data_IF_572582264554
#
_entry.id   IF_572582264554
#
_cell.length_a   1.000
_cell.length_b   1.000
_cell.length_c   1.000
_cell.angle_alpha   90.00
_cell.angle_beta   90.00
_cell.angle_gamma   90.00
#
_symmetry.space_group_name_H-M   'P 1'
#
loop_
_entity.id
_entity.type
_entity.pdbx_description
1 polymer ?
#
# COMPACT_ATOMS: atom_id res chain seq x y z
N UNK A 1 -8.51 31.68 -35.73
CA UNK A 1 -8.66 31.46 -34.19
C UNK A 1 -7.48 31.25 -33.42
N UNK A 2 -6.61 32.17 -32.83
CA UNK A 2 -5.50 31.87 -32.22
C UNK A 2 -5.56 31.78 -30.51
N UNK A 3 -5.54 30.56 -29.89
CA UNK A 3 -5.78 30.44 -28.64
C UNK A 3 -3.88 31.33 -28.19
N UNK A 4 -4.57 32.29 -27.49
CA UNK A 4 -3.29 32.77 -27.02
C UNK A 4 -2.97 31.65 -25.47
N UNK A 5 -1.93 31.44 -25.34
CA UNK A 5 -1.52 30.13 -24.44
C UNK A 5 -0.66 31.58 -23.74
N UNK A 6 -1.26 31.14 -22.30
CA UNK A 6 -0.77 32.67 -21.47
C UNK A 6 0.68 32.10 -20.96
N UNK A 7 2.00 32.38 -21.27
CA UNK A 7 2.88 32.37 -20.99
C UNK A 7 3.50 32.66 -19.96
N UNK A 8 3.34 32.38 -18.59
CA UNK A 8 3.79 32.95 -17.35
C UNK A 8 5.25 33.27 -17.29
N UNK A 9 5.52 34.60 -17.67
CA UNK A 9 7.49 34.44 -17.48
C UNK A 9 7.44 35.23 -15.95
N UNK A 10 8.59 34.67 -15.42
CA UNK A 10 8.74 35.03 -14.61
C UNK A 10 9.59 36.14 -13.77
N UNK A 11 9.11 37.42 -13.35
CA UNK A 11 9.79 39.04 -12.77
C UNK A 11 10.23 38.53 -11.48
N UNK A 12 11.05 38.76 -10.98
CA UNK A 12 11.83 38.57 -9.96
C UNK A 12 11.33 39.01 -8.66
N UNK A 13 11.29 38.60 -7.15
CA UNK A 13 11.11 38.44 -6.33
C UNK A 13 9.22 38.64 -5.81
N UNK A 14 9.39 38.00 -4.78
CA UNK A 14 8.08 38.40 -3.89
C UNK A 14 6.97 37.20 -4.76
N UNK A 15 6.78 35.85 -4.54
CA UNK A 15 5.21 35.39 -4.23
C UNK A 15 4.55 36.38 -3.04
N UNK A 16 3.32 36.94 -3.86
CA UNK A 16 2.28 37.50 -3.04
C UNK A 16 1.72 36.19 -2.14
N UNK A 17 1.90 35.96 -0.64
CA UNK A 17 1.98 35.46 0.11
C UNK A 17 0.59 34.64 -0.10
N UNK A 18 -0.70 35.64 -0.99
CA UNK A 18 -1.71 34.91 -0.93
C UNK A 18 -1.66 33.70 -2.29
N UNK A 19 -0.44 33.70 -3.22
CA UNK A 19 -0.55 32.96 -4.00
C UNK A 19 0.42 31.39 -3.86
N UNK A 20 1.11 31.12 -2.58
CA UNK A 20 2.21 30.32 -2.27
C UNK A 20 1.24 28.63 -2.67
N UNK A 21 2.02 27.90 -3.23
CA UNK A 21 1.24 26.61 -4.01
C UNK A 21 1.47 25.96 -3.01
N UNK A 22 0.18 25.10 -2.44
CA UNK A 22 0.72 23.91 -1.58
C UNK A 22 1.87 22.39 -2.75
N UNK A 23 2.81 22.09 -1.76
CA UNK A 23 3.51 21.56 -2.45
C UNK A 23 3.32 20.11 -1.69
N UNK A 24 3.51 18.57 -2.67
CA UNK A 24 3.84 17.28 -2.66
C UNK A 24 4.87 16.88 -2.37
N UNK A 25 5.57 16.13 -1.69
CA UNK A 25 7.40 16.07 -1.73
C UNK A 25 7.82 16.98 -2.48
N UNK A 26 7.53 18.27 -2.23
CA UNK A 26 8.85 19.28 -2.73
C UNK A 26 8.05 19.64 -4.69
N UNK A 27 7.06 18.97 -5.20
CA UNK A 27 6.93 19.12 -6.24
C UNK A 27 5.30 20.00 -6.14
N UNK A 28 4.71 21.26 -6.90
CA UNK A 28 3.53 21.59 -6.99
C UNK A 28 2.27 20.72 -7.05
N UNK A 29 1.22 20.22 -5.78
CA UNK A 29 0.39 19.42 -5.71
C UNK A 29 -0.58 20.31 -6.85
N UNK A 30 -0.90 19.04 -7.40
CA UNK A 30 -1.97 19.29 -8.23
C UNK A 30 -3.68 19.03 -7.58
N UNK A 31 -4.39 19.80 -7.32
CA UNK A 31 -5.80 19.61 -6.26
C UNK A 31 -6.84 19.37 -7.50
N UNK A 32 -6.35 18.64 -8.32
CA UNK A 32 -7.48 18.11 -9.17
C UNK A 32 -7.08 16.29 -9.25
N UNK A 33 -6.08 16.11 -9.63
CA UNK A 33 -5.89 14.99 -9.73
C UNK A 33 -5.95 14.20 -8.79
N UNK A 34 -5.65 13.23 -9.13
CA UNK A 34 -5.66 11.35 -8.12
C UNK A 34 -4.45 11.98 -7.52
N UNK A 35 -4.05 11.41 -6.39
CA UNK A 35 -2.70 11.60 -6.17
C UNK A 35 -2.27 9.99 -5.89
N UNK A 36 -0.61 9.90 -6.59
CA UNK A 36 0.46 9.17 -6.05
C UNK A 36 0.77 9.01 -4.48
N UNK A 37 0.46 8.59 -3.45
CA UNK A 37 1.43 8.04 -2.16
C UNK A 37 2.65 7.77 -2.32
N UNK A 38 3.32 7.68 -1.24
CA UNK A 38 4.58 7.04 -1.26
C UNK A 38 4.53 6.69 0.11
N UNK A 39 5.41 5.70 0.98
CA UNK A 39 5.30 5.62 2.62
C UNK A 39 5.33 6.89 3.18
N UNK A 40 6.03 7.65 2.70
CA UNK A 40 5.78 9.01 3.50
C UNK A 40 5.82 10.05 2.58
N UNK A 41 4.20 10.61 2.46
CA UNK A 41 4.03 11.85 1.50
C UNK A 41 3.70 12.89 2.46
N UNK A 42 4.55 13.99 2.19
CA UNK A 42 4.54 15.33 2.69
C UNK A 42 3.53 16.45 1.73
N UNK A 43 2.99 17.06 2.70
CA UNK A 43 1.95 18.28 2.17
C UNK A 43 2.70 19.13 2.60
N UNK A 44 3.40 20.60 2.03
CA UNK A 44 4.11 21.02 2.37
C UNK A 44 3.34 22.74 2.27
N UNK A 45 3.87 23.84 2.78
CA UNK A 45 3.53 25.31 2.18
C UNK A 45 2.36 25.54 2.45
N UNK A 46 2.31 26.37 1.16
CA UNK A 46 0.58 26.63 0.93
C UNK A 46 0.26 28.34 1.79
N UNK A 47 -0.66 28.53 1.28
CA UNK A 47 -1.21 29.97 1.36
C UNK A 47 -2.74 30.03 1.55
N UNK A 48 -3.53 30.86 2.40
CA UNK A 48 -5.08 31.01 2.10
C UNK A 48 -5.32 30.06 2.32
N UNK A 49 -7.02 29.82 1.69
CA UNK A 49 -7.79 28.29 1.71
C UNK A 49 -8.30 28.26 0.32
N UNK A 50 -7.61 26.86 0.39
CA UNK A 50 -7.61 25.94 -0.28
C UNK A 50 -8.45 24.72 -0.33
N UNK A 51 -8.73 23.57 -1.60
CA UNK A 51 -9.32 22.66 -1.36
C UNK A 51 -8.62 21.45 -2.25
N UNK A 52 -8.70 20.67 -1.79
CA UNK A 52 -7.90 19.26 -2.25
C UNK A 52 -9.81 18.40 -2.46
N UNK A 53 -9.91 18.12 -3.82
CA UNK A 53 -10.59 17.89 -4.33
C UNK A 53 -10.92 16.22 -4.62
N UNK A 54 -9.65 16.21 -5.44
CA UNK A 54 -9.23 14.17 -5.69
C UNK A 54 -9.05 13.19 -4.29
N UNK A 55 -9.27 12.12 -5.09
CA UNK A 55 -9.07 11.06 -4.19
C UNK A 55 -8.11 10.55 -4.00
N UNK A 56 -7.33 10.72 -2.56
CA UNK A 56 -6.06 10.48 -1.84
C UNK A 56 -6.56 8.78 -1.68
N UNK A 57 -5.65 8.24 -2.81
CA UNK A 57 -5.12 6.41 -2.57
C UNK A 57 -3.95 5.74 -2.45
N UNK A 58 -3.62 4.80 -2.56
CA UNK A 58 -2.47 4.03 -2.49
C UNK A 58 -2.85 2.79 -3.35
N UNK A 59 -2.83 2.51 -4.18
CA UNK A 59 -3.03 1.77 -5.22
C UNK A 59 -2.02 1.41 -5.66
N UNK A 60 -1.16 0.99 -4.58
CA UNK A 60 -0.25 0.25 -5.01
C UNK A 60 -0.05 -1.21 -4.21
N UNK A 61 0.05 -1.97 -5.26
CA UNK A 61 0.19 -3.33 -4.40
C UNK A 61 1.24 -3.74 -3.49
N UNK A 62 1.06 -4.39 -2.04
CA UNK A 62 2.18 -3.93 -1.22
C UNK A 62 2.66 -5.02 -1.20
N UNK A 63 4.52 -4.78 -1.36
CA UNK A 63 5.51 -5.87 -1.49
C UNK A 63 5.77 -6.80 0.28
N UNK A 64 5.19 -7.79 0.63
CA UNK A 64 5.69 -8.49 1.57
C UNK A 64 7.52 -8.90 1.28
N UNK A 65 7.75 -8.31 1.95
CA UNK A 65 9.56 -8.95 1.82
C UNK A 65 9.62 -10.15 3.42
N UNK A 66 10.58 -11.26 2.31
CA UNK A 66 11.45 -12.00 3.24
C UNK A 66 10.70 -13.27 2.86
N UNK A 67 11.32 -14.30 3.40
CA UNK A 67 10.47 -16.24 3.12
C UNK A 67 9.99 -15.98 3.95
N UNK A 68 8.58 -17.16 3.24
CA UNK A 68 7.70 -17.94 3.75
C UNK A 68 8.13 -19.22 4.31
N UNK A 69 7.85 -19.10 5.77
CA UNK A 69 8.02 -20.20 6.26
C UNK A 69 7.04 -21.76 5.95
N UNK A 70 7.55 -22.54 6.07
CA UNK A 70 6.86 -24.23 5.58
C UNK A 70 5.97 -24.38 6.86
N UNK A 71 4.71 -24.72 6.42
CA UNK A 71 3.82 -25.30 7.49
C UNK A 71 4.18 -26.22 8.23
N UNK A 72 4.01 -26.67 9.84
CA UNK A 72 3.18 -25.25 10.40
C UNK A 72 3.55 -24.39 11.05
N UNK A 73 5.04 -23.69 10.29
CA UNK A 73 5.00 -22.36 11.27
C UNK A 73 4.71 -21.35 10.21
N UNK A 74 4.98 -20.08 10.50
CA UNK A 74 4.46 -18.83 9.62
C UNK A 74 5.29 -17.85 9.44
N UNK A 75 5.30 -17.10 8.39
CA UNK A 75 5.88 -15.67 8.86
C UNK A 75 4.57 -14.29 8.57
N UNK A 76 5.05 -13.31 9.69
CA UNK A 76 4.43 -12.28 9.21
C UNK A 76 4.62 -11.45 8.21
N UNK A 77 3.48 -11.41 7.26
CA UNK A 77 3.68 -11.11 5.94
C UNK A 77 3.00 -9.58 5.88
N UNK A 78 2.05 -9.04 6.81
CA UNK A 78 1.06 -8.08 6.64
C UNK A 78 0.83 -7.59 8.18
N UNK A 79 1.86 -6.40 8.71
CA UNK A 79 1.43 -6.27 9.90
C UNK A 79 -0.08 -5.31 9.86
N UNK A 80 -0.89 -5.73 11.20
CA UNK A 80 -1.87 -4.70 11.28
C UNK A 80 -3.00 -4.63 10.14
N UNK A 81 -3.15 -6.02 9.91
CA UNK A 81 -4.30 -6.11 8.48
C UNK A 81 -4.81 -7.06 8.67
N UNK A 82 -6.23 -6.87 8.53
CA UNK A 82 -7.07 -8.47 8.37
C UNK A 82 -7.13 -9.03 7.24
N UNK A 83 -7.62 -10.51 7.33
CA UNK A 83 -7.46 -11.27 6.38
C UNK A 83 -8.35 -10.71 5.29
N UNK A 84 -9.16 -10.49 5.35
CA UNK A 84 -10.38 -9.95 4.67
C UNK A 84 -10.15 -9.01 3.78
N UNK A 85 -9.15 -8.25 4.09
CA UNK A 85 -8.36 -7.43 3.34
C UNK A 85 -7.30 -7.61 1.79
N UNK A 86 -7.14 -9.02 2.44
CA UNK A 86 -6.38 -9.59 1.23
C UNK A 86 -7.22 -10.11 0.01
N UNK A 87 -7.55 -9.20 -0.94
CA UNK A 87 -8.40 -9.58 -2.52
C UNK A 87 -7.58 -9.93 -3.52
N UNK A 88 -6.33 -10.39 -3.33
CA UNK A 88 -5.10 -10.83 -4.38
C UNK A 88 -3.83 -11.25 -4.17
N UNK A 89 -3.50 -12.29 -4.75
CA UNK A 89 -2.03 -12.40 -4.37
C UNK A 89 -1.64 -11.62 -6.41
N UNK A 90 -0.77 -11.09 -6.80
CA UNK A 90 0.15 -10.38 -8.04
C UNK A 90 0.98 -11.49 -8.61
N UNK A 91 1.74 -12.01 -7.71
CA UNK A 91 2.97 -12.83 -7.85
C UNK A 91 4.07 -12.59 -6.58
N UNK A 92 4.91 -12.77 -6.98
CA UNK A 92 6.55 -12.95 -5.93
C UNK A 92 7.72 -14.08 -6.50
N UNK A 93 8.10 -14.13 -5.51
CA UNK A 93 9.84 -15.14 -6.07
C UNK A 93 9.65 -16.47 -5.14
N UNK A 94 9.96 -17.37 -6.48
CA UNK A 94 10.56 -18.40 -6.01
C UNK A 94 11.92 -18.97 -5.52
N UNK A 95 12.12 -19.26 -4.27
CA UNK A 95 13.87 -19.73 -3.41
C UNK A 95 13.90 -21.05 -3.47
N UNK A 96 15.47 -21.15 -3.05
CA UNK A 96 15.33 -22.76 -3.04
C UNK A 96 16.69 -23.62 -4.07
N UNK A 97 17.35 -24.46 -3.70
CA UNK A 97 18.31 -25.10 -4.16
C UNK A 97 18.08 -25.84 -5.65
N UNK A 98 16.67 -26.01 -6.09
CA UNK A 98 15.78 -26.26 -6.95
C UNK A 98 15.33 -25.29 -7.44
N UNK A 99 15.83 -24.23 -7.64
CA UNK A 99 15.45 -22.90 -8.87
C UNK A 99 17.09 -22.51 -9.04
N UNK A 100 17.39 -22.17 -10.11
CA UNK A 100 18.44 -22.00 -10.94
C UNK A 100 19.19 -20.17 -10.95
N UNK A 101 18.27 -19.68 -9.82
CA UNK A 101 18.21 -18.49 -9.80
C UNK A 101 18.15 -17.70 -8.71
N UNK A 102 18.68 -17.19 -8.38
CA UNK A 102 18.87 -16.17 -6.62
C UNK A 102 17.64 -16.43 -6.52
N UNK A 103 16.53 -15.65 -7.30
CA UNK A 103 14.88 -15.65 -6.97
C UNK A 103 14.68 -15.68 -8.64
N UNK A 104 13.22 -17.06 -8.71
CA UNK A 104 12.67 -17.23 -9.77
C UNK A 104 11.31 -16.17 -9.87
N UNK A 105 11.05 -15.60 -10.34
CA UNK A 105 9.89 -14.15 -10.38
C UNK A 105 8.67 -15.35 -10.95
N UNK A 106 7.87 -15.05 -10.02
CA UNK A 106 5.90 -15.77 -10.41
C UNK A 106 4.77 -15.45 -10.20
N UNK A 107 4.37 -15.80 -11.10
CA UNK A 107 2.94 -15.55 -11.35
C UNK A 107 2.08 -16.07 -10.40
N UNK A 108 0.25 -15.31 -9.86
CA UNK A 108 -0.39 -16.22 -9.20
C UNK A 108 -0.99 -16.92 -9.47
N UNK A 109 -1.48 -17.78 -9.40
CA UNK A 109 -3.14 -18.81 -9.70
C UNK A 109 -3.85 -19.20 -8.82
N UNK A 110 -4.97 -19.31 -9.34
CA UNK A 110 -5.69 -20.47 -7.80
C UNK A 110 -6.18 -19.41 -6.92
N UNK A 111 -6.10 -18.04 -7.02
CA UNK A 111 -6.03 -17.76 -5.43
C UNK A 111 -7.79 -17.86 -5.11
N UNK A 112 -7.86 -18.05 -4.26
CA UNK A 112 -9.37 -18.83 -3.28
C UNK A 112 -9.38 -18.16 -2.06
N UNK A 113 -10.62 -18.57 -1.64
CA UNK A 113 -11.06 -18.43 0.23
C UNK A 113 -11.41 -19.64 0.31
N UNK A 114 -10.54 -20.63 1.87
CA UNK A 114 -11.05 -21.89 1.63
C UNK A 114 -10.98 -21.57 3.62
N UNK A 115 -12.65 -22.02 4.28
CA UNK A 115 -12.94 -21.71 5.29
C UNK A 115 -12.26 -20.43 5.69
N UNK A 116 -11.46 -20.05 6.93
CA UNK A 116 -10.75 -19.46 7.86
C UNK A 116 -9.46 -18.95 7.07
N UNK A 117 -9.37 -19.60 5.83
CA UNK A 117 -7.85 -19.00 4.74
C UNK A 117 -7.94 -18.73 3.83
N UNK A 118 -6.97 -17.93 2.82
CA UNK A 118 -7.04 -17.49 1.79
C UNK A 118 -5.57 -18.40 1.41
N UNK A 119 -5.94 -18.94 0.14
CA UNK A 119 -4.25 -19.96 -0.38
C UNK A 119 -4.51 -19.46 -2.16
N UNK A 120 -3.25 -19.42 -2.53
CA UNK A 120 -3.07 -19.14 -3.72
C UNK A 120 -1.93 -20.10 -4.04
N UNK A 121 -1.69 -20.66 -5.79
CA UNK A 121 -0.44 -21.27 -6.26
C UNK A 121 0.33 -20.16 -6.80
N UNK A 122 1.61 -19.83 -6.63
CA UNK A 122 2.54 -19.47 -7.05
C UNK A 122 2.99 -20.08 -8.38
N UNK A 123 3.46 -20.19 -9.71
CA UNK A 123 3.66 -20.85 -10.47
C UNK A 123 5.08 -20.29 -11.64
N UNK A 124 5.95 -20.68 -11.93
CA UNK A 124 6.62 -20.71 -13.28
C UNK A 124 7.38 -21.70 -14.01
N UNK A 125 7.78 -21.08 -14.78
CA UNK A 125 8.37 -22.29 -15.60
C UNK A 125 10.06 -22.30 -15.72
N UNK A 126 10.72 -22.93 -15.56
CA UNK A 126 12.22 -23.34 -15.33
C UNK A 126 12.80 -24.21 -15.94
N UNK A 127 13.46 -24.70 -17.05
CA UNK A 127 14.35 -25.94 -17.16
C UNK A 127 13.33 -26.89 -17.40
N UNK A 128 12.11 -26.42 -18.40
CA UNK A 128 10.72 -27.45 -19.35
C UNK A 128 10.50 -27.85 -18.26
N UNK A 129 9.99 -27.38 -16.61
CA UNK A 129 9.20 -27.59 -15.84
C UNK A 129 8.57 -26.35 -15.18
N UNK A 130 6.92 -26.35 -14.96
CA UNK A 130 6.14 -25.90 -14.36
C UNK A 130 6.57 -26.03 -12.80
N UNK A 131 7.27 -24.87 -12.20
CA UNK A 131 7.48 -25.49 -10.33
C UNK A 131 6.30 -24.15 -9.69
N UNK A 132 5.94 -24.76 -8.80
CA UNK A 132 4.49 -24.51 -7.96
C UNK A 132 5.27 -24.18 -6.54
N UNK A 133 4.46 -23.69 -6.15
CA UNK A 133 4.43 -23.09 -4.71
C UNK A 133 2.85 -22.84 -4.08
N UNK A 134 2.02 -23.89 -3.35
CA UNK A 134 1.11 -23.11 -2.80
C UNK A 134 1.52 -22.44 -1.32
N UNK A 135 0.97 -21.60 -1.22
CA UNK A 135 1.04 -20.31 -0.06
C UNK A 135 -0.56 -20.49 0.81
N UNK A 136 -0.22 -20.85 1.78
CA UNK A 136 -1.45 -20.11 2.87
C UNK A 136 -1.94 -18.80 3.60
N UNK A 137 -2.59 -17.78 4.09
CA UNK A 137 -2.60 -16.54 4.31
C UNK A 137 -3.64 -17.13 5.47
N UNK A 138 -3.36 -16.57 6.87
CA UNK A 138 -4.35 -16.80 7.99
C UNK A 138 -4.04 -15.15 8.73
N UNK A 139 -5.36 -14.98 9.15
CA UNK A 139 -5.32 -14.05 10.10
C UNK A 139 -5.20 -14.12 11.49
N UNK A 140 -4.29 -13.13 12.25
CA UNK A 140 -3.83 -13.98 13.77
C UNK A 140 -3.68 -12.11 13.94
N UNK A 141 -3.65 -11.96 15.49
CA UNK A 141 -3.25 -11.02 16.56
C UNK A 141 -2.65 -9.68 15.93
N UNK A 142 -1.44 -9.79 15.14
CA UNK A 142 -0.23 -9.19 14.90
C UNK A 142 -0.80 -8.62 13.24
N UNK A 143 -1.67 -9.57 12.76
CA UNK A 143 -1.82 -9.41 11.22
C UNK A 143 -2.33 -10.21 10.35
N UNK A 144 -1.56 -10.45 9.02
CA UNK A 144 -1.50 -11.27 7.89
C UNK A 144 -0.36 -12.25 7.85
N UNK A 145 -0.24 -13.37 8.15
CA UNK A 145 0.54 -14.61 8.22
C UNK A 145 0.87 -15.38 6.63
N UNK A 146 1.44 -16.17 6.73
CA UNK A 146 1.68 -16.66 5.37
C UNK A 146 2.56 -18.23 5.86
N UNK A 147 2.00 -18.94 5.40
CA UNK A 147 2.92 -20.53 5.16
C UNK A 147 3.02 -21.22 4.30
N UNK A 148 3.99 -21.70 3.28
CA UNK A 148 4.22 -22.65 2.51
C UNK A 148 3.56 -23.90 3.17
N UNK A 149 2.40 -24.37 2.02
CA UNK A 149 1.89 -25.92 2.14
C UNK A 149 2.54 -26.63 1.59
N UNK A 150 3.04 -26.67 0.09
CA UNK A 150 3.33 -27.13 -0.58
C UNK A 150 4.43 -26.58 -1.65
N UNK A 151 5.22 -27.61 -1.96
CA UNK A 151 5.90 -27.32 -3.73
C UNK A 151 5.85 -29.06 -4.31
N UNK A 152 5.28 -28.72 -5.25
CA UNK A 152 5.28 -29.45 -7.02
C UNK A 152 6.00 -28.70 -8.11
N UNK A 153 6.10 -29.53 -9.06
CA UNK A 153 6.25 -29.48 -10.40
C UNK A 153 5.78 -30.30 -11.34
N UNK A 154 5.56 -29.72 -12.33
CA UNK A 154 4.71 -30.90 -13.90
C UNK A 154 5.56 -30.37 -14.90
N UNK A 155 5.19 -31.19 -16.41
CA UNK A 155 5.61 -30.41 -17.18
C UNK A 155 5.13 -29.18 -17.51
N UNK A 156 5.75 -28.35 -18.46
CA UNK A 156 5.84 -26.80 -18.74
C UNK A 156 4.77 -26.20 -19.33
N UNK A 157 4.04 -27.23 -20.06
CA UNK A 157 2.78 -27.20 -20.85
C UNK A 157 1.73 -27.05 -19.51
N UNK A 158 1.85 -27.36 -18.24
CA UNK A 158 0.53 -27.27 -17.27
C UNK A 158 0.94 -26.28 -16.41
N UNK A 159 1.72 -25.17 -16.97
CA UNK A 159 1.65 -23.81 -16.37
C UNK A 159 -0.09 -23.02 -16.46
N UNK A 160 -0.56 -22.66 -14.81
CA UNK A 160 -1.64 -22.25 -14.91
C UNK A 160 -2.87 -23.69 -14.30
N UNK A 161 -2.36 -25.35 -14.62
CA UNK A 161 -3.20 -26.16 -14.09
C UNK A 161 -3.74 -25.90 -12.67
N UNK A 162 -4.38 -26.22 -11.90
CA UNK A 162 -4.30 -26.54 -10.57
C UNK A 162 -3.45 -27.75 -9.83
N UNK A 163 -2.75 -27.47 -9.11
CA UNK A 163 -1.85 -28.90 -8.98
C UNK A 163 -2.63 -29.48 -7.43
N UNK A 164 -3.38 -28.92 -7.41
CA UNK A 164 -4.13 -29.72 -6.02
C UNK A 164 -5.23 -30.91 -6.64
N UNK A 165 -5.52 -31.01 -8.16
CA UNK A 165 -5.75 -31.86 -9.30
C UNK A 165 -5.39 -32.57 -10.32
N UNK A 166 -4.46 -32.03 -10.75
CA UNK A 166 -3.55 -32.92 -11.45
C UNK A 166 -2.10 -33.32 -11.16
N UNK A 167 -2.12 -34.34 -11.50
CA UNK A 167 -0.91 -35.43 -11.35
C UNK A 167 0.47 -34.37 -11.31
N UNK A 168 1.27 -34.31 -10.42
CA UNK A 168 2.19 -33.56 -10.51
C UNK A 168 3.35 -34.19 -9.12
N UNK A 169 4.57 -33.71 -9.48
CA UNK A 169 5.64 -34.17 -8.64
C UNK A 169 6.16 -33.37 -7.48
N UNK A 170 5.71 -34.20 -6.35
CA UNK A 170 6.49 -33.79 -4.97
C UNK A 170 7.53 -32.89 -4.79
N UNK A 171 7.94 -31.95 -4.33
CA UNK A 171 9.40 -31.15 -4.32
C UNK A 171 8.96 -31.16 -2.56
N UNK A 172 10.53 -30.86 -2.44
CA UNK A 172 10.91 -30.49 -0.64
C UNK A 172 10.34 -28.85 -0.52
N UNK A 173 9.83 -28.99 0.08
CA UNK A 173 9.45 -26.96 0.53
C UNK A 173 10.49 -26.54 1.52
N UNK A 174 10.56 -25.51 1.07
CA UNK A 174 11.92 -24.66 1.50
C UNK A 174 11.48 -23.58 2.37
N UNK A 175 12.28 -23.14 2.91
CA UNK A 175 12.16 -21.57 3.66
C UNK A 175 13.23 -20.71 3.85
N UNK A 176 14.15 -21.02 2.65
CA UNK A 176 15.60 -20.94 2.56
C UNK A 176 15.82 -21.31 0.92
N UNK A 177 17.25 -20.16 0.72
CA UNK A 177 17.83 -20.58 -0.22
C UNK A 177 18.57 -21.67 -0.46
N UNK A 178 19.45 -21.88 0.79
CA UNK A 178 20.39 -22.60 0.93
C UNK A 178 19.53 -24.14 1.02
N UNK A 179 18.36 -24.81 1.29
CA UNK A 179 17.86 -25.90 1.31
C UNK A 179 17.17 -26.02 0.05
N UNK A 180 16.88 -27.90 -0.07
CA UNK A 180 16.81 -28.64 -0.93
C UNK A 180 15.16 -28.16 -1.65
N UNK A 181 15.05 -28.38 -3.03
CA UNK A 181 13.83 -28.33 -3.62
C UNK A 181 12.96 -26.48 -3.75
N UNK A 182 12.26 -25.97 -3.52
CA UNK A 182 12.02 -24.51 -3.51
C UNK A 182 10.99 -24.22 -2.45
N UNK A 183 10.86 -22.89 -1.76
CA UNK A 183 10.16 -22.51 -1.03
C UNK A 183 9.70 -20.48 -1.83
N UNK A 184 8.61 -19.94 -1.20
CA UNK A 184 7.99 -18.79 -1.56
C UNK A 184 9.14 -17.45 -0.95
N UNK A 185 9.44 -16.57 -1.52
CA UNK A 185 9.81 -15.38 -0.72
C UNK A 185 9.31 -14.22 -2.01
N UNK A 186 9.33 -13.06 -1.28
CA UNK A 186 8.84 -12.04 -1.44
C UNK A 186 7.62 -11.43 -2.55
N UNK A 187 6.16 -11.54 -1.93
CA UNK A 187 4.91 -11.50 -2.33
C UNK A 187 4.44 -10.22 -2.68
N UNK A 188 3.75 -10.25 -3.72
CA UNK A 188 2.76 -9.15 -4.15
C UNK A 188 1.64 -9.21 -3.78
N UNK A 189 0.94 -8.09 -3.20
CA UNK A 189 -0.12 -8.27 -2.40
C UNK A 189 -1.23 -7.27 -2.88
N UNK A 190 -2.88 -7.82 -3.26
CA UNK A 190 -3.29 -6.67 -3.73
C UNK A 190 -4.33 -6.88 -2.54
N UNK A 191 -5.44 -5.89 -2.38
CA UNK A 191 -6.18 -5.16 -1.77
C UNK A 191 -5.61 -5.14 -0.24
N UNK A 192 -4.30 -4.83 -0.23
CA UNK A 192 -3.54 -4.43 1.11
C UNK A 192 -3.13 -3.05 0.43
N UNK A 193 -3.50 -2.38 1.16
CA UNK A 193 -2.90 -0.68 0.53
C UNK A 193 -1.93 -0.21 1.34
N UNK A 194 -0.56 -0.36 0.72
CA UNK A 194 0.98 0.19 1.16
C UNK A 194 0.84 1.28 2.17
N UNK A 195 1.27 1.16 3.82
CA UNK A 195 1.03 2.25 4.42
C UNK A 195 1.42 3.40 4.29
N UNK A 196 0.54 4.41 3.41
CA UNK A 196 1.07 6.11 2.97
C UNK A 196 1.05 6.82 4.24
N UNK A 197 1.69 7.22 5.56
CA UNK A 197 1.84 8.11 6.28
C UNK A 197 1.45 9.52 5.25
N UNK A 198 0.58 10.33 5.75
CA UNK A 198 0.24 11.32 5.23
C UNK A 198 0.57 12.52 6.04
N UNK A 199 1.51 13.58 6.31
CA UNK A 199 1.98 15.03 7.05
C UNK A 199 1.87 15.91 5.95
N UNK A 200 0.65 16.33 7.08
CA UNK A 200 0.57 18.22 6.84
C UNK A 200 1.65 19.31 8.01
N UNK A 201 2.38 19.54 6.58
CA UNK A 201 3.47 20.66 7.44
C UNK A 201 3.31 22.05 6.51
N UNK A 202 2.07 22.73 6.77
CA UNK A 202 1.45 23.92 6.17
C UNK A 202 2.15 24.55 6.74
N UNK A 203 1.72 26.33 6.15
CA UNK A 203 2.19 27.56 5.98
C UNK A 203 1.32 27.49 7.13
N UNK A 204 1.55 28.70 8.43
CA UNK A 204 0.77 28.86 9.26
C UNK A 204 -0.71 29.62 9.29
N UNK A 205 -1.10 30.77 8.37
CA UNK A 205 -1.86 31.05 7.66
C UNK A 205 -2.91 30.11 6.67
N UNK A 206 -1.89 29.19 6.29
CA UNK A 206 -2.69 27.90 4.78
C UNK A 206 -3.98 27.05 6.00
N UNK A 207 -4.75 27.21 4.86
CA UNK A 207 -6.24 26.06 5.41
C UNK A 207 -6.25 24.94 4.17
N UNK A 208 -5.55 24.11 4.20
CA UNK A 208 -6.41 23.19 3.04
C UNK A 208 -7.20 21.76 3.52
N UNK A 209 -8.65 22.56 2.86
CA UNK A 209 -10.00 21.29 2.98
C UNK A 209 -9.49 20.30 2.40
N UNK A 210 -9.41 19.16 2.79
CA UNK A 210 -9.72 17.57 2.12
C UNK A 210 -10.67 17.04 2.15
N UNK A 211 -11.87 17.15 1.15
CA UNK A 211 -13.08 16.80 0.53
C UNK A 211 -12.85 15.88 0.33
N UNK A 212 -11.76 14.82 -0.82
CA UNK A 212 -11.96 13.73 -1.30
C UNK A 212 -12.41 12.35 -0.42
N UNK A 213 -13.14 11.44 -1.08
CA UNK A 213 -13.37 10.02 -0.64
C UNK A 213 -12.21 9.24 -0.63
N UNK A 214 -11.29 9.56 0.53
CA UNK A 214 -10.09 9.21 1.00
C UNK A 214 -9.95 7.69 1.40
N UNK A 215 -9.04 6.76 0.76
CA UNK A 215 -9.25 5.30 1.22
C UNK A 215 -7.74 4.98 0.83
N UNK A 216 -6.39 5.90 1.22
CA UNK A 216 -5.17 5.91 1.60
C UNK A 216 -5.19 5.23 3.24
N UNK A 217 -4.31 3.98 3.04
CA UNK A 217 -3.72 3.78 4.59
C UNK A 217 -2.69 4.56 5.21
N UNK A 218 -2.23 4.25 6.66
CA UNK A 218 -1.14 4.89 7.36
C UNK A 218 -2.13 6.23 8.31
N UNK A 219 -1.60 7.02 9.29
CA UNK A 219 -1.86 7.71 9.95
C UNK A 219 -1.54 8.86 9.23
N UNK A 220 -2.13 9.87 9.67
CA UNK A 220 -2.82 11.52 9.46
C UNK A 220 -1.57 12.32 10.56
N UNK A 221 -0.65 13.28 10.08
CA UNK A 221 -0.20 13.68 10.89
C UNK A 221 -0.45 15.56 10.69
N UNK A 222 -1.04 16.23 11.14
CA UNK A 222 -1.42 17.86 11.16
C UNK A 222 -0.49 18.17 12.53
N UNK A 223 0.78 18.47 11.62
CA UNK A 223 2.15 19.23 11.92
C UNK A 223 2.40 20.57 12.27
N UNK A 224 1.81 21.20 11.09
CA UNK A 224 1.43 22.57 11.12
C UNK A 224 0.32 23.39 10.43
N UNK A 225 -0.14 24.60 10.64
CA UNK A 225 -1.26 25.14 9.90
C UNK A 225 -2.73 24.78 10.23
N UNK A 226 -3.65 24.45 8.79
CA UNK A 226 -4.74 24.04 9.34
C UNK A 226 -5.25 23.38 7.81
N UNK A 227 -6.10 22.01 9.05
CA UNK A 227 -6.33 20.72 7.86
C UNK A 227 -7.87 20.58 7.77
N UNK A 228 -8.38 21.20 7.14
CA UNK A 228 -10.28 21.45 7.50
C UNK A 228 -10.36 20.03 6.61
N UNK A 229 -11.49 19.09 6.98
CA UNK A 229 -12.38 18.31 6.64
C UNK A 229 -13.32 18.81 5.76
N UNK A 230 -13.33 18.29 4.36
CA UNK A 230 -14.43 18.52 3.88
C UNK A 230 -15.55 17.37 3.27
N UNK A 231 -15.19 15.98 3.74
CA UNK A 231 -15.35 14.80 3.88
C UNK A 231 -15.80 14.42 5.16
N UNK A 232 -16.39 12.74 5.34
CA UNK A 232 -16.51 11.74 6.79
C UNK A 232 -15.46 11.10 6.74
N UNK A 233 -14.86 11.10 5.23
CA UNK A 233 -13.80 10.04 4.71
C UNK A 233 -12.51 10.61 4.02
N UNK A 234 -12.75 11.73 4.33
CA UNK A 234 -11.16 13.36 4.43
C UNK A 234 -9.54 12.17 4.52
N UNK A 235 -9.90 11.76 5.79
CA UNK A 235 -8.73 11.36 6.35
C UNK A 235 -8.14 9.68 6.43
N UNK A 236 -8.94 9.24 5.19
CA UNK A 236 -9.09 7.80 4.88
C UNK A 236 -10.04 7.26 6.54
N UNK A 237 -9.13 5.51 7.24
CA UNK A 237 -9.73 4.91 8.08
C UNK A 237 -8.42 4.74 8.79
N UNK A 238 -7.77 5.59 9.28
CA UNK A 238 -6.23 5.56 10.43
C UNK A 238 -6.81 6.72 11.11
N UNK A 239 -5.44 6.58 12.56
CA UNK A 239 -5.42 7.78 13.43
C UNK A 239 -4.91 8.67 12.44
N UNK A 240 -5.60 10.19 13.09
CA UNK A 240 -5.48 11.55 12.68
C UNK A 240 -4.82 12.03 14.32
N UNK A 241 -3.04 12.52 14.23
CA UNK A 241 -2.91 12.63 15.09
C UNK A 241 -2.71 14.31 14.58
N UNK A 242 -2.74 15.49 15.75
CA UNK A 242 -2.63 16.84 15.69
C UNK A 242 -1.79 17.05 16.94
N UNK A 243 -0.07 17.31 15.87
CA UNK A 243 1.06 18.40 16.78
C UNK A 243 0.71 19.91 17.36
N UNK A 244 1.84 19.79 18.08
CA UNK A 244 1.81 21.43 19.08
C UNK A 244 1.31 22.33 17.94
N UNK A 245 2.01 22.86 16.60
CA UNK A 245 1.54 23.87 15.75
C UNK A 245 0.19 23.80 14.67
N UNK A 246 -0.19 22.30 14.60
CA UNK A 246 -1.33 22.02 13.86
C UNK A 246 -2.45 22.29 14.30
N UNK A 247 -3.64 22.62 13.31
CA UNK A 247 -5.19 22.81 13.34
C UNK A 247 -6.08 21.63 12.66
N UNK A 248 -6.46 20.56 13.09
CA UNK A 248 -7.61 19.81 12.68
C UNK A 248 -8.93 20.60 12.47
N UNK A 249 -9.69 20.80 11.84
CA UNK A 249 -10.58 21.13 11.83
C UNK A 249 -12.03 20.66 11.19
N UNK A 250 -12.73 20.06 11.98
CA UNK A 250 -13.77 18.88 11.57
C UNK A 250 -14.90 19.40 10.46
N UNK A 251 -14.89 20.81 11.05
CA UNK A 251 -15.90 21.51 9.81
C UNK A 251 -17.39 20.42 10.85
N UNK A 252 -17.57 20.68 12.09
CA UNK A 252 -18.88 20.01 12.55
C UNK A 252 -19.26 18.47 11.51
N UNK A 253 -18.42 17.57 10.89
CA UNK A 253 -17.88 16.37 10.21
C UNK A 253 -18.05 15.16 11.54
N UNK A 254 -18.63 14.73 11.60
CA UNK A 254 -18.12 12.70 12.16
C UNK A 254 -17.48 12.22 11.81
N UNK A 255 -16.22 12.49 12.06
CA UNK A 255 -15.01 11.38 11.84
C UNK A 255 -15.00 10.36 12.27
N UNK A 256 -14.79 9.09 11.81
CA UNK A 256 -14.62 7.49 12.13
C UNK A 256 -13.00 7.84 12.68
N UNK A 257 -12.35 8.42 12.61
CA UNK A 257 -10.62 8.45 13.22
C UNK A 257 -10.62 8.35 14.41
N UNK A 258 -9.75 7.57 14.81
CA UNK A 258 -8.87 7.81 16.43
C UNK A 258 -8.55 9.27 16.28
N UNK A 259 -8.62 10.32 16.86
CA UNK A 259 -7.97 11.49 16.82
C UNK A 259 -7.33 11.86 18.39
N UNK A 260 -6.01 11.57 18.03
CA UNK A 260 -4.93 12.17 19.21
C UNK A 260 -4.50 13.68 19.03
N UNK A 261 -4.83 14.10 19.84
CA UNK A 261 -4.10 15.41 20.11
C UNK A 261 -2.63 15.51 20.90
N UNK A 262 -1.86 15.99 20.33
CA UNK A 262 -0.41 16.26 21.06
C UNK A 262 -0.35 17.54 21.04
N UNK A 263 -1.02 18.65 21.74
CA UNK A 263 -0.97 19.81 22.09
C UNK A 263 -1.35 20.97 20.76
N UNK A 264 -2.22 20.70 19.88
CA UNK A 264 -2.67 21.26 18.61
C UNK A 264 -3.74 21.59 19.23
N UNK A 265 -4.89 22.17 18.21
CA UNK A 265 -6.15 22.84 18.27
C UNK A 265 -6.88 21.62 17.36
N UNK A 266 -8.07 21.52 17.98
CA UNK A 266 -9.23 20.74 17.30
C UNK A 266 -10.37 21.61 17.34
N UNK A 267 -10.46 21.86 15.95
CA UNK A 267 -12.21 22.39 15.71
C UNK A 267 -13.38 21.92 15.39
N UNK A 268 -14.56 22.26 16.02
CA UNK A 268 -15.69 21.72 15.91
C UNK A 268 -16.75 21.28 14.66
#
# INVERSE_FOLDING_TARGET
>A
MVSVGLSYWRVDCCVEPAEAPFLINGTVLDLQAPLLLTKLTRITGGAGTQTLSGRISNHQPYFAIGAVQVLPQTSLMVPGYRLARLTGVVGGGLQGQGISSTQLPVQAYHFRSVGEYKEVQLQAVQDGLAKMVKVRFAGQSEGIVAGVVYAKDADAAMLGADFDVIEARDQPASSSYQDPGYGCVGLVLDGIPARSVIRYELDTDAVLTVSGDNDYSGSTFVVSGTVRAGSVNAFGGSQVVVMRNGTLDKAGLRLSNKITNRGGVILG
#
